data_IF_357957820991
#
_entry.id   IF_357957820991
#
_cell.length_a   1.000
_cell.length_b   1.000
_cell.length_c   1.000
_cell.angle_alpha   90.00
_cell.angle_beta   90.00
_cell.angle_gamma   90.00
#
_symmetry.space_group_name_H-M   'P 1'
#
loop_
_entity.id
_entity.type
_entity.pdbx_description
1 polymer ?
#
# COMPACT_ATOMS: atom_id res chain seq x y z
N UNK A 1 28.49 30.26 55.21
CA UNK A 1 27.09 29.12 54.73
C UNK A 1 26.36 29.13 53.78
N UNK A 2 26.21 30.39 53.06
CA UNK A 2 25.98 30.83 51.87
C UNK A 2 26.18 29.64 50.48
N UNK A 3 27.86 29.22 50.65
CA UNK A 3 28.71 28.03 50.07
C UNK A 3 27.84 27.01 50.03
N UNK A 4 27.44 26.53 51.18
CA UNK A 4 27.05 25.04 51.45
C UNK A 4 25.33 24.74 50.79
N UNK A 5 24.68 26.11 50.80
CA UNK A 5 23.50 26.38 49.66
C UNK A 5 23.91 26.67 47.90
N UNK A 6 24.89 27.02 47.89
CA UNK A 6 25.41 27.22 46.12
C UNK A 6 25.84 25.76 45.77
N UNK A 7 26.75 25.20 46.62
CA UNK A 7 27.26 23.54 46.23
C UNK A 7 25.71 22.81 46.66
N UNK A 8 24.90 22.42 47.22
CA UNK A 8 23.76 22.31 47.35
C UNK A 8 22.72 22.71 45.99
N UNK A 9 22.62 23.58 45.72
CA UNK A 9 22.07 24.40 44.23
C UNK A 9 22.62 24.40 43.31
N UNK A 10 23.79 23.96 42.96
CA UNK A 10 24.39 23.01 42.08
C UNK A 10 24.55 21.38 41.85
N UNK A 11 24.44 21.22 43.27
CA UNK A 11 24.44 19.47 43.01
C UNK A 11 23.11 19.09 42.66
N UNK A 12 22.02 19.78 43.20
CA UNK A 12 20.30 19.48 42.63
C UNK A 12 20.19 19.61 41.27
N UNK A 13 20.64 20.90 41.04
CA UNK A 13 20.60 21.40 39.30
C UNK A 13 21.63 20.32 37.91
N UNK A 14 22.38 19.84 38.79
CA UNK A 14 22.82 18.77 37.74
C UNK A 14 22.38 17.17 38.34
N UNK A 15 21.92 17.19 39.40
CA UNK A 15 20.73 15.91 39.12
C UNK A 15 19.59 15.94 38.31
N UNK A 16 18.93 17.53 38.36
CA UNK A 16 17.89 17.14 37.69
C UNK A 16 18.02 17.26 36.29
N UNK A 17 19.22 17.99 35.73
CA UNK A 17 19.31 17.91 34.52
C UNK A 17 19.68 16.62 34.11
N UNK A 18 20.57 15.58 34.88
CA UNK A 18 20.70 14.15 34.29
C UNK A 18 19.81 13.30 34.41
N UNK A 19 18.78 13.51 35.23
CA UNK A 19 17.54 12.75 35.55
C UNK A 19 16.34 13.17 34.14
N UNK A 20 16.32 14.51 33.89
CA UNK A 20 15.96 14.98 32.50
C UNK A 20 16.06 14.40 30.72
N UNK A 21 17.87 14.35 30.82
CA UNK A 21 18.49 13.57 30.38
C UNK A 21 18.37 12.40 30.16
N UNK A 22 18.55 11.85 31.20
CA UNK A 22 18.53 10.05 31.28
C UNK A 22 17.22 9.26 31.30
N UNK A 23 15.93 10.06 31.45
CA UNK A 23 14.64 9.70 30.89
C UNK A 23 13.66 10.67 29.56
N UNK A 24 14.74 11.20 28.57
CA UNK A 24 14.86 11.74 27.76
C UNK A 24 15.62 10.88 26.70
N UNK A 25 17.05 9.95 26.93
CA UNK A 25 17.45 9.26 26.45
C UNK A 25 16.01 8.25 26.48
N UNK A 26 16.27 7.58 27.69
CA UNK A 26 15.28 6.24 27.52
C UNK A 26 13.45 6.23 26.74
N UNK A 27 13.18 7.91 26.69
CA UNK A 27 12.22 7.64 25.94
C UNK A 27 12.43 7.44 24.18
N UNK A 28 13.59 8.29 23.98
CA UNK A 28 13.89 7.91 22.40
C UNK A 28 14.26 6.61 22.11
N UNK A 29 14.93 6.50 23.21
CA UNK A 29 15.67 4.48 23.09
C UNK A 29 14.67 3.84 22.73
N UNK A 30 13.69 3.57 23.55
CA UNK A 30 12.21 2.59 23.46
C UNK A 30 11.46 3.05 22.05
N UNK A 31 11.65 4.42 21.44
CA UNK A 31 10.93 4.49 20.15
C UNK A 31 12.06 4.24 19.22
N UNK A 32 13.29 3.94 19.43
CA UNK A 32 14.26 3.47 18.37
C UNK A 32 14.05 1.59 18.28
N UNK A 33 14.18 1.32 19.49
CA UNK A 33 13.67 0.25 19.48
C UNK A 33 12.62 -0.76 19.14
N UNK A 34 11.13 -0.32 19.33
CA UNK A 34 9.89 -0.68 18.79
C UNK A 34 10.10 -0.45 17.32
N UNK A 35 10.83 0.68 16.89
CA UNK A 35 10.95 0.57 14.99
C UNK A 35 11.96 0.11 14.87
N UNK A 36 12.95 -0.54 15.07
CA UNK A 36 13.74 -1.97 14.93
C UNK A 36 12.91 -2.78 14.86
N UNK A 37 12.50 -3.18 15.96
CA UNK A 37 11.71 -4.50 15.84
C UNK A 37 10.57 -4.68 15.20
N UNK A 38 9.72 -3.73 14.95
CA UNK A 38 8.31 -3.89 13.82
C UNK A 38 9.23 -4.07 12.83
N UNK A 39 10.71 -3.18 12.09
CA UNK A 39 11.19 -3.46 10.61
C UNK A 39 11.84 -4.81 10.22
N UNK A 40 12.36 -5.00 11.93
CA UNK A 40 12.75 -6.47 11.70
C UNK A 40 11.94 -8.15 11.43
N UNK A 41 10.49 -7.54 11.94
CA UNK A 41 9.72 -8.48 11.91
C UNK A 41 9.06 -8.53 10.42
N UNK A 42 9.05 -7.25 10.09
CA UNK A 42 8.68 -6.93 8.77
C UNK A 42 9.35 -7.18 7.58
N UNK A 43 11.09 -7.41 7.92
CA UNK A 43 12.03 -8.63 7.02
C UNK A 43 11.32 -9.62 7.34
N UNK A 44 11.36 -10.33 8.50
CA UNK A 44 11.23 -11.69 8.68
C UNK A 44 9.91 -12.31 7.67
N UNK A 45 8.70 -11.74 7.85
CA UNK A 45 7.93 -11.95 6.94
C UNK A 45 8.01 -11.10 5.42
N UNK A 46 8.87 -10.27 5.56
CA UNK A 46 9.10 -10.85 3.51
C UNK A 46 10.17 -12.09 3.19
N UNK A 47 11.33 -12.47 4.18
CA UNK A 47 11.40 -13.91 4.03
C UNK A 47 10.86 -14.70 4.10
N UNK A 48 9.60 -14.90 4.76
CA UNK A 48 8.79 -16.06 5.01
C UNK A 48 7.91 -15.89 3.85
N UNK A 49 7.37 -14.74 3.09
CA UNK A 49 6.50 -15.04 1.98
C UNK A 49 6.98 -15.20 0.52
N UNK A 50 9.22 -14.78 0.75
CA UNK A 50 9.50 -15.43 -0.57
C UNK A 50 9.95 -16.96 -0.37
N UNK A 51 9.63 -17.35 0.92
CA UNK A 51 9.94 -18.97 1.22
C UNK A 51 8.80 -19.70 0.79
N UNK A 52 7.97 -18.95 1.16
CA UNK A 52 6.19 -19.33 0.89
C UNK A 52 6.32 -19.51 -1.11
N UNK A 53 6.60 -18.63 -1.65
CA UNK A 53 6.32 -18.39 -3.08
C UNK A 53 6.85 -19.43 -3.72
N UNK A 54 8.40 -19.77 -3.35
CA UNK A 54 9.38 -20.70 -3.57
C UNK A 54 9.12 -22.39 -2.97
N UNK A 55 8.38 -22.40 -2.31
CA UNK A 55 8.34 -23.72 -1.50
C UNK A 55 7.72 -24.94 -2.00
N UNK A 56 7.98 -26.08 -1.85
CA UNK A 56 6.63 -27.01 -1.76
C UNK A 56 5.83 -27.15 -1.38
N UNK A 57 4.63 -27.41 -1.21
CA UNK A 57 2.96 -27.88 -0.39
C UNK A 57 3.02 -28.37 0.79
N UNK A 58 4.64 -29.18 1.29
CA UNK A 58 5.02 -29.78 2.51
C UNK A 58 5.19 -29.12 3.21
N UNK A 59 5.55 -27.28 2.90
CA UNK A 59 6.24 -26.94 4.00
C UNK A 59 5.29 -25.31 3.95
N UNK A 60 4.40 -24.89 3.50
CA UNK A 60 3.30 -24.03 3.46
C UNK A 60 3.19 -23.76 4.89
N UNK A 61 2.43 -24.54 5.47
CA UNK A 61 1.26 -24.80 6.80
C UNK A 61 2.35 -23.80 7.96
N UNK A 62 3.89 -24.42 7.75
CA UNK A 62 4.61 -24.09 8.82
C UNK A 62 5.05 -22.45 8.93
N UNK A 63 5.46 -22.47 7.70
CA UNK A 63 5.64 -20.48 6.99
C UNK A 63 4.72 -19.45 7.39
N UNK A 64 3.51 -20.31 6.58
CA UNK A 64 2.29 -19.48 6.95
C UNK A 64 1.76 -18.91 8.78
N UNK A 65 2.39 -20.19 9.23
CA UNK A 65 2.11 -19.67 11.33
C UNK A 65 3.18 -18.95 11.53
N UNK A 66 3.94 -18.62 11.55
CA UNK A 66 5.06 -18.15 12.31
C UNK A 66 5.01 -16.91 11.46
N UNK A 67 4.25 -16.55 10.29
CA UNK A 67 3.69 -15.42 9.11
C UNK A 67 2.68 -14.72 9.89
N UNK A 68 1.46 -15.71 10.37
CA UNK A 68 0.57 -15.15 10.42
C UNK A 68 0.64 -14.59 12.17
N UNK A 69 1.54 -15.04 13.06
CA UNK A 69 2.05 -14.30 14.20
C UNK A 69 2.92 -13.11 14.23
N UNK A 70 3.94 -13.17 12.93
CA UNK A 70 4.32 -11.58 13.02
C UNK A 70 3.20 -10.95 11.77
N UNK A 71 2.39 -11.28 11.73
CA UNK A 71 1.39 -10.02 11.60
C UNK A 71 1.04 -9.18 12.23
N UNK A 72 0.89 -10.10 13.66
CA UNK A 72 0.18 -9.03 14.36
C UNK A 72 1.06 -7.92 14.94
N UNK A 73 1.96 -8.12 14.51
CA UNK A 73 3.29 -7.04 15.03
C UNK A 73 3.28 -6.07 14.24
N UNK A 74 2.36 -5.76 13.12
CA UNK A 74 2.22 -4.80 12.46
C UNK A 74 1.78 -3.52 13.11
N UNK A 75 2.36 -2.53 12.90
CA UNK A 75 1.39 -0.99 13.84
C UNK A 75 0.34 -0.84 12.95
N UNK A 76 0.62 -0.24 12.09
CA UNK A 76 -0.14 -0.26 10.52
C UNK A 76 -1.54 -1.27 10.20
N UNK A 77 -2.50 -0.83 10.92
CA UNK A 77 -4.04 -1.13 10.38
C UNK A 77 -3.87 -1.56 8.78
N UNK A 78 -4.24 -0.97 7.84
CA UNK A 78 -4.40 -1.75 6.48
C UNK A 78 -2.98 -2.39 6.14
N UNK A 79 -1.74 -2.25 6.33
CA UNK A 79 -1.00 -3.36 5.95
C UNK A 79 -1.26 -4.62 6.96
N UNK A 80 -1.67 -4.56 8.47
CA UNK A 80 -2.08 -5.71 8.96
C UNK A 80 -3.59 -6.48 8.95
N UNK A 81 -3.80 -5.54 8.45
CA UNK A 81 -5.47 -6.10 7.40
C UNK A 81 -5.10 -6.79 6.21
N UNK A 82 -4.83 -5.50 5.26
CA UNK A 82 -3.72 -6.58 3.71
C UNK A 82 -3.16 -8.00 4.06
N UNK A 83 -1.90 -8.09 4.98
CA UNK A 83 -1.07 -9.13 5.00
C UNK A 83 -1.78 -10.40 5.54
N UNK A 84 -2.69 -10.37 6.57
CA UNK A 84 -3.73 -11.03 7.29
C UNK A 84 -4.35 -11.86 5.69
N UNK A 85 -4.96 -11.30 4.79
CA UNK A 85 -5.83 -11.22 4.18
C UNK A 85 -4.88 -12.36 3.31
N UNK A 86 -3.65 -11.85 3.15
CA UNK A 86 -2.73 -12.79 2.12
C UNK A 86 -2.90 -13.84 2.68
N UNK A 87 -1.80 -13.93 3.56
CA UNK A 87 -1.45 -15.12 5.01
C UNK A 87 -2.90 -16.36 4.80
N UNK A 88 -4.17 -15.95 4.90
CA UNK A 88 -5.60 -16.48 4.90
C UNK A 88 -5.79 -17.19 3.66
N UNK A 89 -5.66 -16.71 2.52
CA UNK A 89 -5.64 -16.89 1.03
C UNK A 89 -5.11 -17.77 0.30
N UNK A 90 -3.54 -17.79 1.12
CA UNK A 90 -2.23 -18.55 1.10
C UNK A 90 -2.75 -19.86 1.79
N UNK A 91 -3.29 -20.03 2.69
CA UNK A 91 -4.20 -21.46 4.01
C UNK A 91 -4.80 -21.91 2.57
N UNK A 92 -6.09 -21.20 2.14
CA UNK A 92 -6.91 -21.93 1.71
C UNK A 92 -6.94 -21.78 0.21
N UNK A 93 -5.66 -21.48 -0.52
CA UNK A 93 -5.27 -21.70 -2.05
C UNK A 93 -4.87 -23.20 -2.57
N UNK A 94 -4.82 -24.28 -1.24
CA UNK A 94 -4.81 -25.50 -1.62
C UNK A 94 -5.88 -26.35 -1.58
N UNK A 95 -7.40 -26.05 -1.38
CA UNK A 95 -8.41 -26.45 -1.62
C UNK A 95 -8.83 -26.26 -2.82
N UNK A 96 -9.20 -27.47 -3.66
CA UNK A 96 -9.51 -27.28 -5.30
C UNK A 96 -10.86 -26.71 -5.01
N UNK A 97 -11.52 -26.18 -4.68
CA UNK A 97 -12.87 -25.89 -4.79
C UNK A 97 -12.47 -24.10 -4.99
N UNK A 98 -11.81 -23.36 -4.70
CA UNK A 98 -11.15 -22.18 -5.00
C UNK A 98 -10.25 -22.47 -6.02
N UNK A 99 -9.42 -23.13 -6.90
CA UNK A 99 -9.17 -23.07 -8.17
C UNK A 99 -10.26 -23.50 -9.03
N UNK A 100 -11.86 -24.46 -8.79
CA UNK A 100 -12.58 -23.94 -9.48
C UNK A 100 -13.60 -22.97 -9.75
N UNK A 101 -13.91 -22.68 -8.42
CA UNK A 101 -14.46 -21.74 -8.62
C UNK A 101 -13.92 -19.74 -9.26
N UNK A 102 -12.87 -19.59 -9.16
CA UNK A 102 -11.81 -18.52 -9.00
C UNK A 102 -11.03 -19.04 -10.58
N UNK A 103 -11.24 -19.80 -11.03
CA UNK A 103 -10.32 -20.28 -12.11
C UNK A 103 -9.01 -20.05 -12.21
N UNK A 104 -8.59 -19.56 -10.87
CA UNK A 104 -7.18 -19.46 -10.94
C UNK A 104 -6.30 -20.65 -10.33
N UNK A 105 -5.46 -20.98 -11.04
CA UNK A 105 -4.84 -22.68 -10.63
C UNK A 105 -3.83 -22.21 -9.53
N UNK A 106 -3.80 -22.95 -8.24
CA UNK A 106 -3.11 -23.01 -6.77
C UNK A 106 -1.93 -22.31 -6.85
N UNK A 107 -1.01 -22.97 -7.56
CA UNK A 107 0.79 -22.48 -7.64
C UNK A 107 0.59 -21.20 -8.93
N UNK A 108 -0.13 -20.75 -9.29
CA UNK A 108 -0.43 -19.00 -9.84
C UNK A 108 -1.39 -18.40 -8.82
N UNK A 109 -2.19 -19.01 -7.98
CA UNK A 109 -3.30 -17.89 -6.86
C UNK A 109 -1.54 -17.70 -5.71
N UNK A 110 -1.25 -18.60 -5.37
CA UNK A 110 0.20 -18.88 -4.53
C UNK A 110 1.19 -18.19 -4.64
N UNK A 111 2.03 -17.72 -5.79
CA UNK A 111 2.75 -16.75 -6.90
C UNK A 111 1.75 -14.88 -6.37
N UNK A 112 0.91 -15.07 -7.43
CA UNK A 112 0.41 -13.38 -7.00
C UNK A 112 0.38 -13.12 -5.77
N UNK A 113 -0.61 -14.22 -4.61
CA UNK A 113 -0.52 -13.33 -3.45
C UNK A 113 1.13 -13.50 -2.53
N UNK A 114 1.67 -14.16 -2.81
CA UNK A 114 3.19 -13.88 -2.16
C UNK A 114 3.58 -12.47 -3.05
N UNK A 115 3.49 -12.44 -4.17
CA UNK A 115 4.00 -11.45 -4.80
C UNK A 115 2.89 -9.70 -4.82
N UNK A 116 2.23 -9.61 -4.64
CA UNK A 116 1.23 -8.75 -3.59
C UNK A 116 1.44 -8.40 -2.58
N UNK A 117 1.84 -9.47 -1.42
CA UNK A 117 2.32 -9.50 -0.10
C UNK A 117 3.29 -8.68 0.01
N UNK A 118 4.10 -9.23 -0.71
CA UNK A 118 5.96 -8.25 -0.61
C UNK A 118 5.50 -6.78 -0.99
N UNK A 119 4.87 -6.77 -2.45
CA UNK A 119 4.60 -5.18 -3.06
C UNK A 119 3.79 -4.33 -1.65
N UNK A 120 3.39 -4.96 -0.67
CA UNK A 120 2.72 -4.11 0.38
C UNK A 120 3.48 -4.27 1.84
N UNK A 121 4.04 -5.29 1.62
CA UNK A 121 5.38 -4.90 2.72
C UNK A 121 6.51 -3.93 2.60
N UNK A 122 6.81 -3.99 0.94
CA UNK A 122 7.53 -2.87 0.42
C UNK A 122 7.01 -1.38 0.54
N UNK A 123 5.84 -1.25 -0.11
CA UNK A 123 5.25 0.02 0.20
C UNK A 123 5.27 0.55 2.14
N UNK A 124 4.95 -0.69 3.05
CA UNK A 124 5.05 -0.31 4.57
C UNK A 124 6.61 0.15 4.85
N UNK A 125 7.39 -0.99 4.23
CA UNK A 125 9.09 -0.27 4.92
C UNK A 125 9.61 1.51 3.98
N UNK A 126 9.31 1.36 2.87
CA UNK A 126 9.09 2.76 2.29
C UNK A 126 8.05 3.98 2.88
N UNK A 127 7.43 3.49 3.36
CA UNK A 127 6.69 4.28 3.39
C UNK A 127 5.26 4.76 2.67
N UNK A 128 5.30 4.33 1.74
CA UNK A 128 4.54 4.63 0.49
C UNK A 128 2.93 4.49 0.90
N UNK A 129 2.12 5.08 -0.11
CA UNK A 129 0.29 3.95 0.06
C UNK A 129 0.92 2.86 -0.57
N UNK A 130 -0.01 2.19 0.28
CA UNK A 130 -0.23 0.74 -0.05
C UNK A 130 -1.01 0.86 -1.71
N UNK A 131 -0.65 -0.73 -2.07
CA UNK A 131 -0.91 -0.60 -3.68
C UNK A 131 -2.64 -1.29 -3.63
N UNK A 132 -3.22 -1.02 -4.35
CA UNK A 132 -4.16 -1.83 -4.58
C UNK A 132 -3.85 -3.65 -4.76
N UNK A 133 -4.84 -3.75 -4.58
CA UNK A 133 -5.04 -5.44 -4.51
C UNK A 133 -5.51 -6.05 -6.16
N UNK A 134 -4.36 -7.10 -6.92
CA UNK A 134 -4.49 -7.02 -8.19
C UNK A 134 -6.12 -7.97 -8.13
N UNK A 135 -6.53 -7.92 -9.63
CA UNK A 135 -7.63 -8.27 -9.58
C UNK A 135 -7.84 -9.57 -9.48
N UNK A 136 -7.13 -10.79 -9.85
CA UNK A 136 -6.77 -12.31 -9.07
C UNK A 136 -6.80 -12.12 -7.95
N UNK A 137 -6.12 -11.37 -7.26
CA UNK A 137 -6.85 -11.26 -5.48
C UNK A 137 -7.75 -11.07 -4.97
N UNK A 138 -8.92 -9.93 -5.78
CA UNK A 138 -9.60 -9.35 -5.68
C UNK A 138 -10.75 -10.13 -5.47
N UNK A 139 -10.39 -11.41 -6.59
CA UNK A 139 -11.44 -12.84 -7.19
C UNK A 139 -11.00 -13.79 -6.21
N UNK A 140 -10.28 -13.96 -5.88
CA UNK A 140 -9.97 -14.90 -4.72
C UNK A 140 -10.48 -14.36 -3.55
N UNK A 141 -10.78 -13.62 -2.73
CA UNK A 141 -11.03 -13.02 -2.13
C UNK A 141 -13.03 -12.50 -1.83
N UNK A 142 -13.29 -12.39 -3.11
CA UNK A 142 -14.73 -12.55 -3.27
C UNK A 142 -15.36 -14.08 -3.20
N UNK A 143 -14.63 -14.70 -3.33
CA UNK A 143 -15.03 -16.65 -3.39
C UNK A 143 -14.95 -16.79 -2.38
N UNK A 144 -13.82 -16.56 -1.37
CA UNK A 144 -13.80 -16.46 -0.10
C UNK A 144 -14.34 -15.88 0.86
N UNK A 145 -15.17 -14.46 0.48
CA UNK A 145 -16.45 -13.97 1.19
C UNK A 145 -17.43 -14.68 0.67
N UNK A 146 -18.04 -14.92 -0.43
CA UNK A 146 -19.34 -15.78 -0.84
C UNK A 146 -19.48 -16.94 0.31
N UNK A 147 -17.93 -17.56 0.21
CA UNK A 147 -18.27 -19.49 0.83
C UNK A 147 -18.21 -19.40 1.75
N UNK A 148 -17.86 -18.59 2.75
CA UNK A 148 -18.03 -18.03 4.34
C UNK A 148 -19.60 -17.45 4.88
N UNK A 149 -19.48 -16.77 3.55
CA UNK A 149 -21.19 -15.90 3.71
C UNK A 149 -22.58 -16.63 3.53
N UNK A 150 -21.96 -18.11 3.15
CA UNK A 150 -22.87 -19.39 2.60
C UNK A 150 -22.61 -19.74 4.19
N UNK A 151 -21.31 -20.86 4.12
CA UNK A 151 -21.22 -21.71 5.78
C UNK A 151 -21.94 -20.73 6.36
N UNK A 152 -22.07 -18.92 7.04
CA UNK A 152 -22.31 -18.59 8.19
C UNK A 152 -24.23 -18.74 7.89
N UNK A 153 -24.83 -19.16 7.28
CA UNK A 153 -26.21 -19.27 6.59
C UNK A 153 -26.83 -17.67 6.55
N UNK A 154 -25.60 -16.79 6.09
CA UNK A 154 -26.10 -15.26 5.53
C UNK A 154 -26.69 -15.63 4.25
N UNK A 155 -27.69 -14.83 3.99
CA UNK A 155 -28.40 -14.82 2.46
C UNK A 155 -27.39 -13.85 1.57
N UNK A 156 -27.09 -14.80 0.49
CA UNK A 156 -25.87 -14.32 -0.66
C UNK A 156 -25.82 -12.63 -0.81
N UNK A 157 -25.04 -11.95 -0.45
CA UNK A 157 -24.64 -10.44 -0.16
C UNK A 157 -24.06 -10.60 -1.58
N UNK A 158 -25.07 -10.19 -2.50
CA UNK A 158 -24.99 -9.40 -4.09
C UNK A 158 -24.46 -7.92 -3.82
N UNK A 159 -22.97 -8.23 -3.58
CA UNK A 159 -22.45 -7.11 -3.73
C UNK A 159 -22.17 -6.68 -5.27
N UNK A 160 -22.94 -6.08 -5.42
CA UNK A 160 -23.08 -5.53 -7.09
C UNK A 160 -22.16 -4.83 -7.36
N UNK A 161 -21.88 -5.47 -8.61
CA UNK A 161 -20.12 -5.07 -9.35
C UNK A 161 -19.95 -3.27 -9.25
N UNK A 162 -19.25 -2.98 -8.63
CA UNK A 162 -18.74 -1.58 -7.99
C UNK A 162 -19.03 -1.04 -10.00
N UNK A 163 -19.86 -0.05 -10.72
CA UNK A 163 -20.23 0.54 -12.00
C UNK A 163 -18.62 0.63 -12.92
N UNK A 164 -18.35 0.12 -13.70
CA UNK A 164 -17.51 0.11 -14.06
C UNK A 164 -17.55 1.69 -14.57
N UNK A 165 -15.97 1.73 -14.95
CA UNK A 165 -15.52 3.32 -14.81
C UNK A 165 -15.91 3.65 -16.70
N UNK A 166 -16.68 4.55 -16.80
CA UNK A 166 -17.45 5.04 -17.90
C UNK A 166 -16.38 5.16 -18.80
N UNK A 167 -16.84 4.99 -20.13
CA UNK A 167 -16.40 4.24 -21.56
C UNK A 167 -15.28 6.29 -21.79
N UNK A 168 -14.31 6.34 -21.93
CA UNK A 168 -13.78 7.62 -22.32
C UNK A 168 -14.14 8.42 -23.28
N UNK A 169 -14.44 9.43 -23.82
CA UNK A 169 -15.11 9.70 -24.80
C UNK A 169 -14.06 9.78 -26.15
N UNK A 170 -14.46 9.19 -27.23
CA UNK A 170 -13.81 9.10 -28.49
C UNK A 170 -13.79 10.67 -29.04
N UNK A 171 -12.61 11.42 -29.92
CA UNK A 171 -12.68 12.44 -30.26
C UNK A 171 -13.35 12.91 -31.20
N UNK A 172 -14.10 14.11 -31.34
CA UNK A 172 -14.66 14.53 -32.28
C UNK A 172 -14.53 15.18 -33.15
N UNK A 173 -14.74 14.94 -34.38
CA UNK A 173 -14.30 15.83 -35.66
C UNK A 173 -14.55 16.93 -36.06
N UNK A 174 -13.81 17.62 -36.75
CA UNK A 174 -14.04 19.35 -37.12
C UNK A 174 -15.03 19.55 -37.99
N UNK A 175 -16.06 20.64 -37.63
CA UNK A 175 -17.31 20.36 -38.75
C UNK A 175 -16.93 21.38 -40.04
N UNK A 176 -17.57 20.91 -41.20
CA UNK A 176 -18.05 21.95 -42.46
C UNK A 176 -19.56 21.79 -42.71
N UNK A 177 -19.94 23.18 -43.10
CA UNK A 177 -21.55 22.84 -44.22
C UNK A 177 -22.55 22.51 -43.33
N UNK A 178 -23.22 23.87 -43.54
CA UNK A 178 -25.08 23.87 -43.40
C UNK A 178 -25.52 22.66 -43.51
N UNK A 179 -26.57 22.23 -42.88
CA UNK A 179 -27.87 22.21 -43.27
C UNK A 179 -28.49 21.31 -41.85
N UNK A 180 -29.47 21.71 -41.20
CA UNK A 180 -30.35 20.94 -40.32
C UNK A 180 -31.10 20.40 -38.67
N UNK A 181 -31.70 21.25 -38.24
CA UNK A 181 -32.06 20.64 -37.18
C UNK A 181 -31.42 20.46 -35.36
N UNK A 182 -31.26 21.34 -34.51
CA UNK A 182 -32.01 21.64 -33.33
C UNK A 182 -31.96 20.08 -32.26
N UNK A 183 -31.22 20.32 -30.86
CA UNK A 183 -30.17 21.06 -30.36
C UNK A 183 -29.99 20.38 -29.23
N UNK A 184 -28.35 20.46 -29.21
CA UNK A 184 -28.17 20.01 -28.08
C UNK A 184 -26.35 20.95 -27.80
N UNK A 185 -26.45 21.02 -26.15
CA UNK A 185 -25.41 21.06 -25.69
C UNK A 185 -24.37 21.83 -26.02
N UNK A 186 -23.88 22.56 -24.35
CA UNK A 186 -22.46 22.82 -23.86
C UNK A 186 -21.85 24.08 -24.58
N UNK A 187 -20.96 24.74 -23.52
CA UNK A 187 -19.79 25.52 -24.30
C UNK A 187 -18.92 25.32 -22.84
N UNK A 188 -17.94 25.14 -22.77
CA UNK A 188 -16.52 24.74 -21.43
C UNK A 188 -16.04 26.10 -21.71
N UNK A 189 -15.26 26.69 -20.75
CA UNK A 189 -14.68 27.52 -20.80
C UNK A 189 -13.55 27.40 -20.05
N UNK A 190 -12.43 27.77 -19.99
CA UNK A 190 -11.10 27.68 -19.87
C UNK A 190 -10.91 28.12 -18.37
N UNK A 191 -9.92 27.53 -17.88
CA UNK A 191 -8.92 27.62 -16.56
C UNK A 191 -8.06 28.76 -17.08
N UNK A 192 -7.95 29.91 -15.80
CA UNK A 192 -6.68 30.75 -16.25
C UNK A 192 -5.75 29.94 -15.38
N UNK A 193 -4.06 30.85 -15.78
CA UNK A 193 -3.23 30.53 -14.83
C UNK A 193 -2.75 32.23 -14.85
N UNK A 194 -1.35 32.27 -14.00
CA UNK A 194 -0.71 33.52 -14.23
C UNK A 194 0.51 33.64 -13.52
N UNK A 195 1.55 34.12 -14.29
CA UNK A 195 2.84 35.16 -14.01
C UNK A 195 4.03 34.68 -13.01
N UNK A 196 5.04 34.87 -13.46
CA UNK A 196 5.79 35.71 -14.02
C UNK A 196 7.33 35.47 -13.55
N UNK A 197 8.31 35.81 -14.04
CA UNK A 197 9.05 36.78 -15.22
C UNK A 197 9.95 36.28 -15.68
N UNK A 198 10.38 35.63 -17.29
CA UNK A 198 11.09 36.57 -18.23
C UNK A 198 12.18 36.78 -18.48
N UNK A 199 13.16 36.32 -18.85
CA UNK A 199 14.64 37.16 -19.65
C UNK A 199 15.17 36.03 -20.85
N UNK A 200 15.93 36.56 -21.63
CA UNK A 200 16.10 37.88 -22.24
C UNK A 200 16.70 37.50 -23.80
N UNK A 201 16.50 37.45 -25.44
CA UNK A 201 17.14 38.00 -26.33
C UNK A 201 17.62 36.76 -26.76
N UNK A 202 17.56 36.54 -28.01
CA UNK A 202 18.05 37.15 -29.73
C UNK A 202 19.67 37.28 -29.33
N UNK A 203 20.01 36.82 -31.00
CA UNK A 203 19.38 36.24 -32.08
C UNK A 203 20.51 35.61 -33.37
N UNK A 204 20.16 34.97 -33.98
CA UNK A 204 20.55 35.53 -35.70
C UNK A 204 21.08 33.72 -36.34
N UNK A 205 20.94 33.91 -37.73
CA UNK A 205 22.08 33.21 -38.72
C UNK A 205 21.48 32.08 -39.21
N UNK A 206 21.63 31.32 -40.16
CA UNK A 206 22.23 29.80 -40.90
C UNK A 206 21.14 28.88 -40.80
N UNK A 207 20.17 28.72 -42.27
CA UNK A 207 20.85 27.87 -43.86
C UNK A 207 21.44 26.39 -43.36
N UNK A 208 21.51 26.04 -44.03
CA UNK A 208 20.64 25.69 -45.35
C UNK A 208 20.41 23.82 -44.92
N UNK A 209 19.50 23.31 -45.65
CA UNK A 209 19.10 21.61 -45.60
C UNK A 209 20.08 20.64 -46.54
N UNK A 210 20.07 19.68 -45.78
CA UNK A 210 20.16 18.20 -46.93
C UNK A 210 21.20 17.73 -48.14
N UNK A 211 22.20 17.56 -47.35
CA UNK A 211 22.57 16.31 -48.55
C UNK A 211 23.62 15.02 -47.76
#
# INVERSE_FOLDING_TARGET
MNDLLLVLAGGATSLVTSAVVTWSQGRFARRAEVRSAVRDSTRQLTGLLIAERDAPESASSSTLAEAEILSVTLMDRRTRESVRDVIRLLRECELPELEELSGVRSARARQILCDHGLEVLGAHLRGDKLPAAPDGVRRLLAVETEALNIHAGAAPTTTAPSPAPAPAPAPEPAPAGDTGTSPASRKVRRRPQSARTSANKESDAGTDPLD
#
